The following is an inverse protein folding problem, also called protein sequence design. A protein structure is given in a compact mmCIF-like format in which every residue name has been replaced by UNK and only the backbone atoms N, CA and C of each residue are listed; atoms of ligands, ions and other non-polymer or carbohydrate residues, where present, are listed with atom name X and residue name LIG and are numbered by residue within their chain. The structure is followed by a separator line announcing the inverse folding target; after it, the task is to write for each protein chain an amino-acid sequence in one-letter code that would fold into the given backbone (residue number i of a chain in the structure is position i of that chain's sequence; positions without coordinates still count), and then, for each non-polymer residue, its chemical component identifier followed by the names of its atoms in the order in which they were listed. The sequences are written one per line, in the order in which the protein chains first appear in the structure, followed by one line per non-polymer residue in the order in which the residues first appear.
data_IF_075755871811
#
_entry.id   IF_075755871811
#
_cell.length_a   1.000
_cell.length_b   1.000
_cell.length_c   1.000
_cell.angle_alpha   90.00
_cell.angle_beta   90.00
_cell.angle_gamma   90.00
#
_symmetry.space_group_name_H-M   'P 1'
#
loop_
_entity.id
_entity.type
_entity.pdbx_description
1 polymer ?
#
# COMPACT_ATOMS: atom_id res chain seq x y z
N UNK A 1 -6.25 -22.59 -23.64
CA UNK A 1 -5.95 -21.32 -22.45
C UNK A 1 -5.50 -21.57 -21.34
N UNK A 2 -4.53 -20.86 -21.30
CA UNK A 2 -3.91 -20.96 -19.34
C UNK A 2 -4.04 -20.01 -18.63
N UNK A 3 -4.76 -19.60 -17.54
CA UNK A 3 -5.12 -18.49 -16.99
C UNK A 3 -4.27 -18.23 -15.76
N UNK A 4 -3.75 -17.32 -15.35
CA UNK A 4 -2.56 -17.13 -14.33
C UNK A 4 -3.79 -15.96 -13.73
N UNK A 5 -4.08 -16.19 -12.19
CA UNK A 5 -4.98 -15.27 -11.69
C UNK A 5 -4.06 -14.96 -10.35
N UNK A 6 -4.14 -13.59 -10.29
CA UNK A 6 -3.03 -12.59 -9.58
C UNK A 6 -4.36 -12.25 -8.48
N UNK A 7 -2.99 -11.65 -7.34
CA UNK A 7 -4.24 -10.87 -6.42
C UNK A 7 -4.03 -9.07 -6.41
N UNK A 8 -4.73 -9.05 -6.50
CA UNK A 8 -4.93 -7.43 -7.12
C UNK A 8 -3.99 -7.16 -8.41
N UNK A 9 -4.07 -6.54 -8.65
CA UNK A 9 -3.56 -5.88 -10.34
C UNK A 9 -2.25 -6.70 -10.50
N UNK A 10 -2.40 -7.25 -12.17
CA UNK A 10 -0.87 -8.01 -12.84
C UNK A 10 0.18 -7.73 -12.41
N UNK A 11 0.19 -6.08 -12.80
CA UNK A 11 1.71 -5.77 -12.89
C UNK A 11 1.78 -4.87 -11.63
N UNK A 12 0.97 -4.68 -11.01
CA UNK A 12 1.78 -4.05 -9.44
C UNK A 12 1.92 -5.03 -8.79
N UNK A 13 3.27 -4.83 -8.20
CA UNK A 13 3.90 -5.35 -6.96
C UNK A 13 3.77 -7.05 -7.11
N UNK A 14 3.39 -7.63 -7.90
CA UNK A 14 3.17 -9.05 -7.80
C UNK A 14 4.36 -9.94 -8.46
N UNK A 15 4.20 -11.21 -8.16
CA UNK A 15 5.09 -12.32 -8.65
C UNK A 15 4.83 -12.87 -10.30
N UNK A 16 3.77 -12.35 -10.80
CA UNK A 16 3.23 -12.52 -12.41
C UNK A 16 4.23 -12.11 -13.34
N UNK A 17 4.87 -10.64 -13.09
CA UNK A 17 6.06 -9.88 -13.56
C UNK A 17 7.47 -11.37 -13.98
N UNK A 18 7.45 -12.26 -13.23
CA UNK A 18 8.56 -13.11 -13.72
C UNK A 18 7.79 -13.98 -14.05
N UNK A 19 6.73 -14.36 -14.74
CA UNK A 19 6.02 -14.88 -16.16
C UNK A 19 6.13 -14.15 -17.06
N UNK A 20 5.42 -13.02 -16.69
CA UNK A 20 5.42 -12.19 -17.91
C UNK A 20 6.44 -11.98 -18.70
N UNK A 21 7.51 -11.73 -17.87
CA UNK A 21 9.21 -11.62 -18.82
C UNK A 21 9.65 -12.48 -19.17
N UNK A 22 8.89 -14.33 -19.22
CA UNK A 22 9.50 -15.08 -19.91
C UNK A 22 8.98 -15.68 -20.91
N UNK A 23 7.46 -14.92 -20.63
CA UNK A 23 6.60 -15.45 -21.48
C UNK A 23 5.87 -15.03 -23.03
N UNK A 24 5.96 -13.02 -22.89
CA UNK A 24 5.29 -12.21 -23.31
C UNK A 24 6.36 -12.39 -24.86
N UNK A 25 7.46 -12.99 -25.03
CA UNK A 25 7.91 -13.14 -26.71
C UNK A 25 8.15 -14.69 -27.03
N UNK A 26 7.05 -15.36 -26.38
CA UNK A 26 7.44 -17.00 -26.63
C UNK A 26 5.89 -17.28 -27.05
N UNK A 27 4.88 -16.44 -26.57
CA UNK A 27 3.58 -16.66 -26.60
C UNK A 27 2.79 -15.78 -26.30
N UNK A 28 1.30 -16.05 -27.31
CA UNK A 28 0.64 -14.28 -27.25
C UNK A 28 0.27 -14.15 -25.74
N UNK A 29 0.36 -12.89 -25.25
CA UNK A 29 -0.13 -13.07 -23.62
C UNK A 29 -0.94 -12.02 -23.84
N UNK A 30 -2.38 -11.66 -22.87
CA UNK A 30 -2.93 -11.20 -22.63
C UNK A 30 -2.98 -10.65 -21.38
N UNK A 31 -3.18 -9.00 -20.87
CA UNK A 31 -3.28 -8.86 -19.15
C UNK A 31 -4.41 -8.32 -19.16
N UNK A 32 -5.33 -8.49 -18.37
CA UNK A 32 -6.77 -7.64 -17.96
C UNK A 32 -6.39 -7.02 -16.69
N UNK A 33 -6.08 -5.62 -16.26
CA UNK A 33 -6.47 -5.18 -15.67
C UNK A 33 -7.48 -5.50 -14.77
N UNK A 34 -6.68 -5.00 -13.34
CA UNK A 34 -7.88 -4.98 -11.88
C UNK A 34 -7.80 -3.94 -10.89
N UNK A 35 -8.54 -3.96 -9.75
CA UNK A 35 -8.42 -3.16 -8.47
C UNK A 35 -7.14 -3.64 -7.88
N UNK A 36 -5.95 -2.70 -7.87
CA UNK A 36 -5.22 -2.63 -6.68
C UNK A 36 -5.65 -3.10 -5.52
N UNK A 37 -4.86 -4.12 -4.34
CA UNK A 37 -5.28 -4.28 -3.10
C UNK A 37 -5.27 -2.84 -2.20
N UNK A 38 -4.41 -1.99 -2.83
CA UNK A 38 -4.18 -0.54 -1.71
C UNK A 38 -5.55 0.53 -1.80
N UNK A 39 -6.36 -0.04 -3.18
CA UNK A 39 -7.63 0.79 -3.67
C UNK A 39 -8.82 0.17 -2.66
N UNK A 40 -9.02 -0.93 -2.19
CA UNK A 40 -9.39 -1.62 -1.11
C UNK A 40 -9.30 -1.34 0.52
N UNK A 41 -7.81 -0.54 0.71
CA UNK A 41 -7.56 -0.66 1.99
C UNK A 41 -7.84 1.15 2.06
N UNK A 42 -7.72 2.09 1.17
CA UNK A 42 -8.27 3.45 1.72
C UNK A 42 -9.64 3.60 1.50
N UNK A 43 -10.31 2.81 0.89
CA UNK A 43 -11.90 2.81 0.93
C UNK A 43 -12.36 2.25 2.07
N UNK A 44 -11.73 1.13 2.86
CA UNK A 44 -12.06 0.74 3.84
C UNK A 44 -11.86 2.11 5.04
N UNK A 45 -11.09 2.92 4.70
CA UNK A 45 -11.10 3.75 5.79
C UNK A 45 -12.24 4.89 5.71
N UNK A 46 -12.98 5.14 4.96
CA UNK A 46 -14.41 5.79 4.79
C UNK A 46 -13.17 7.18 4.16
N UNK A 47 -12.33 7.42 3.84
CA UNK A 47 -11.91 8.43 3.22
C UNK A 47 -10.94 8.59 2.16
N UNK A 48 -11.32 9.50 0.98
CA UNK A 48 -10.77 9.44 -0.06
C UNK A 48 -9.22 9.36 0.00
N UNK A 49 -7.88 8.91 -0.65
CA UNK A 49 -6.53 8.63 -0.66
C UNK A 49 -6.43 10.21 -1.08
N UNK A 50 -6.81 11.00 -1.76
CA UNK A 50 -6.01 12.02 -2.41
C UNK A 50 -7.30 13.04 -2.85
N UNK A 51 -6.76 14.55 -2.73
CA UNK A 51 -7.67 15.14 -3.81
C UNK A 51 -6.72 16.32 -4.33
N UNK A 52 -6.79 16.80 -5.44
CA UNK A 52 -7.12 17.77 -6.29
C UNK A 52 -5.57 17.45 -6.17
N UNK A 53 -3.89 18.29 -6.37
CA UNK A 53 -2.79 17.82 -6.45
C UNK A 53 -2.28 17.31 -5.36
N UNK A 54 -2.59 16.25 -4.52
CA UNK A 54 -1.89 15.61 -3.81
C UNK A 54 -1.29 14.38 -4.36
N UNK A 55 0.09 14.65 -4.26
CA UNK A 55 1.09 13.58 -4.54
C UNK A 55 0.84 12.46 -3.53
N UNK A 56 0.19 11.42 -4.18
CA UNK A 56 0.26 10.21 -3.88
C UNK A 56 1.74 9.30 -4.03
N UNK A 57 2.56 8.52 -3.10
CA UNK A 57 3.52 7.92 -2.95
C UNK A 57 3.27 6.41 -2.30
N UNK A 58 3.81 5.67 -3.22
CA UNK A 58 3.70 4.23 -2.79
C UNK A 58 5.21 3.79 -2.52
N UNK A 59 5.19 3.06 -1.07
CA UNK A 59 6.45 2.76 -0.88
C UNK A 59 6.65 1.65 -0.22
N UNK A 60 7.58 0.54 -0.81
CA UNK A 60 7.65 -0.95 0.24
C UNK A 60 8.02 -0.40 1.54
N UNK A 61 7.59 -1.28 2.60
CA UNK A 61 7.81 -1.22 3.77
C UNK A 61 9.42 -2.00 4.10
N UNK A 62 9.84 -2.69 2.79
CA UNK A 62 11.31 -3.33 3.10
C UNK A 62 12.61 -1.91 2.64
N UNK A 63 12.07 -0.65 2.18
CA UNK A 63 13.29 0.27 2.15
C UNK A 63 13.30 0.52 3.40
N UNK A 64 14.60 0.94 3.44
CA UNK A 64 15.59 1.71 4.79
C UNK A 64 14.67 2.94 4.76
N UNK A 65 14.82 2.75 6.68
CA UNK A 65 14.06 4.12 7.25
C UNK A 65 14.04 5.32 7.37
N UNK A 66 15.04 5.87 7.14
CA UNK A 66 15.62 6.60 6.82
C UNK A 66 14.68 7.52 5.46
N UNK A 67 15.01 6.64 4.25
CA UNK A 67 14.18 6.52 3.16
C UNK A 67 12.44 6.62 3.19
N UNK A 68 12.07 5.74 4.08
CA UNK A 68 10.84 6.07 4.35
C UNK A 68 10.51 7.47 5.31
N UNK A 69 10.91 7.71 5.69
CA UNK A 69 11.14 9.13 6.46
C UNK A 69 10.76 10.30 5.29
N UNK A 70 11.73 10.28 4.69
CA UNK A 70 12.41 11.23 3.58
C UNK A 70 11.02 11.03 2.71
N UNK A 71 10.90 9.93 1.97
CA UNK A 71 9.81 10.07 1.46
C UNK A 71 8.25 10.76 1.60
N UNK A 72 7.99 10.36 2.90
CA UNK A 72 6.87 10.35 3.47
C UNK A 72 6.60 11.35 3.89
N UNK A 73 7.54 12.26 4.09
CA UNK A 73 7.45 13.63 4.56
C UNK A 73 7.41 14.73 3.35
N UNK A 74 7.37 13.95 2.61
CA UNK A 74 7.72 15.03 1.13
C UNK A 74 6.23 14.54 0.31
N UNK A 75 5.59 14.17 0.81
CA UNK A 75 4.20 13.51 0.10
C UNK A 75 2.45 13.63 0.74
N UNK A 76 1.97 14.10 0.56
CA UNK A 76 0.61 14.98 0.37
C UNK A 76 0.03 13.38 1.13
N UNK A 77 -0.04 12.34 -0.21
CA UNK A 77 -0.88 10.86 0.50
C UNK A 77 0.26 10.22 0.26
N UNK A 78 0.32 9.14 1.10
CA UNK A 78 1.13 7.77 1.07
C UNK A 78 0.52 6.53 1.42
N UNK A 79 0.93 5.43 0.72
CA UNK A 79 0.62 4.14 0.71
C UNK A 79 2.03 3.18 1.58
N UNK A 80 1.96 2.18 2.07
CA UNK A 80 3.11 1.26 2.59
C UNK A 80 2.63 0.00 2.59
N UNK A 81 3.32 -0.28 1.65
CA UNK A 81 3.03 -2.05 1.24
C UNK A 81 4.21 -2.95 2.14
N UNK A 82 4.17 -4.46 2.05
CA UNK A 82 4.92 -5.06 1.95
C UNK A 82 5.49 -4.97 3.84
N UNK A 83 4.83 -4.27 4.95
CA UNK A 83 4.95 -4.08 6.01
C UNK A 83 5.25 -5.17 7.04
N UNK A 84 4.31 -6.46 7.27
CA UNK A 84 4.62 -7.46 7.91
C UNK A 84 5.35 -7.05 9.39
N UNK A 85 6.55 -8.26 9.19
CA UNK A 85 8.12 -7.74 9.91
C UNK A 85 8.17 -6.48 9.96
N UNK A 86 8.26 -5.46 9.03
CA UNK A 86 8.40 -4.32 9.43
C UNK A 86 7.29 -3.28 9.65
N UNK A 87 6.54 -3.56 10.13
CA UNK A 87 5.47 -2.59 10.56
C UNK A 87 6.42 -1.70 11.92
N UNK A 88 6.71 -2.20 12.65
CA UNK A 88 7.51 -1.11 13.77
C UNK A 88 8.61 -0.17 13.10
N UNK A 89 9.12 -0.66 11.84
CA UNK A 89 10.30 0.63 11.16
C UNK A 89 9.00 1.77 10.67
N UNK A 90 8.13 0.59 9.70
CA UNK A 90 6.93 1.99 9.13
C UNK A 90 6.64 3.10 10.74
N UNK A 91 6.31 2.58 11.42
CA UNK A 91 5.77 2.98 12.11
C UNK A 91 6.53 3.84 12.92
N UNK A 92 7.74 3.79 13.24
CA UNK A 92 8.73 4.62 13.25
C UNK A 92 9.14 5.79 12.32
N UNK A 93 8.87 5.20 11.30
CA UNK A 93 9.32 6.52 9.86
C UNK A 93 8.38 7.56 9.58
N UNK A 94 7.27 7.01 9.89
CA UNK A 94 5.92 7.61 9.78
C UNK A 94 5.57 8.73 11.01
N UNK A 95 6.06 8.52 12.40
CA UNK A 95 6.30 9.11 13.74
C UNK A 95 7.17 10.28 13.33
N UNK A 96 8.50 9.97 12.72
CA UNK A 96 9.20 10.77 12.46
C UNK A 96 9.17 11.73 11.26
N UNK A 97 7.91 11.34 10.30
CA UNK A 97 7.36 12.01 9.34
C UNK A 97 6.09 13.29 9.95
N UNK A 98 6.11 13.13 11.41
CA UNK A 98 5.01 13.76 11.65
C UNK A 98 3.98 13.39 11.52
N UNK A 99 3.26 12.07 11.01
CA UNK A 99 2.16 11.46 10.13
C UNK A 99 1.61 10.64 10.77
N UNK A 100 2.04 10.56 12.19
CA UNK A 100 1.59 9.38 13.09
C UNK A 100 0.24 9.04 13.59
N UNK A 101 -0.93 9.96 13.88
CA UNK A 101 -1.76 10.71 13.95
C UNK A 101 -2.79 10.78 13.24
N UNK A 102 -2.46 10.52 11.71
CA UNK A 102 -2.74 10.60 10.67
C UNK A 102 -3.42 9.13 9.93
N UNK A 103 -2.32 8.36 10.17
CA UNK A 103 -1.79 7.32 9.58
C UNK A 103 -3.16 6.00 10.08
N UNK A 104 -3.08 4.89 8.93
CA UNK A 104 -4.26 3.69 9.35
C UNK A 104 -3.59 2.94 9.17
N UNK A 105 -3.81 1.76 9.80
CA UNK A 105 -3.20 0.28 9.33
C UNK A 105 -4.58 -0.06 9.11
N UNK A 106 -4.17 -0.73 7.74
CA UNK A 106 -5.34 -1.77 7.45
C UNK A 106 -5.02 -3.29 6.93
N UNK A 107 -5.73 -4.08 7.75
CA UNK A 107 -5.61 -5.73 7.17
C UNK A 107 -6.16 -6.54 6.92
N UNK A 108 -6.30 -7.49 5.59
CA UNK A 108 -7.19 -7.92 4.91
C UNK A 108 -8.32 -7.31 3.91
N UNK A 109 -7.56 -6.05 3.90
CA UNK A 109 -9.13 -5.35 2.86
C UNK A 109 -10.19 -5.75 1.91
N UNK A 110 -11.26 -5.79 2.07
CA UNK A 110 -12.14 -6.71 0.94
C UNK A 110 -12.00 -7.68 1.39
N UNK A 111 -11.74 -8.22 2.21
CA UNK A 111 -11.90 -9.57 2.23
C UNK A 111 -12.17 -9.87 4.16
N UNK A 112 -13.05 -10.95 4.35
CA UNK A 112 -13.61 -11.40 5.69
C UNK A 112 -13.21 -11.19 6.91
N UNK A 113 -11.95 -10.92 7.11
CA UNK A 113 -11.30 -10.82 8.18
C UNK A 113 -10.55 -9.10 8.25
N UNK A 114 -11.27 -8.24 7.33
CA UNK A 114 -11.03 -7.13 7.31
C UNK A 114 -10.99 -6.21 8.93
N UNK A 115 -9.97 -5.55 8.87
CA UNK A 115 -9.36 -5.02 10.22
C UNK A 115 -9.09 -3.20 9.77
N UNK A 116 -9.74 -2.07 10.25
CA UNK A 116 -9.13 -0.94 10.33
C UNK A 116 -8.67 -0.65 11.06
N UNK A 117 -7.64 0.08 11.48
CA UNK A 117 -7.10 0.44 12.91
C UNK A 117 -6.46 2.43 13.13
N UNK A 118 -6.49 3.23 13.43
CA UNK A 118 -5.08 3.84 13.79
C UNK A 118 -3.99 3.68 13.92
N UNK A 119 -3.03 3.32 13.27
CA UNK A 119 -1.59 3.44 13.48
C UNK A 119 -0.96 3.65 14.83
N UNK A 120 -1.06 4.47 15.30
CA UNK A 120 -0.95 4.74 16.47
C UNK A 120 -1.34 4.15 17.94
N UNK A 121 -2.70 3.35 17.55
CA UNK A 121 -3.11 2.65 18.42
C UNK A 121 -3.31 0.99 18.33
N UNK A 122 -2.01 0.84 17.56
CA UNK A 122 -1.95 -1.13 17.22
C UNK A 122 -0.37 -1.17 18.45
N UNK A 123 -0.50 -2.03 18.99
CA UNK A 123 0.84 -2.32 19.86
C UNK A 123 1.50 -3.23 19.29
N UNK A 124 0.84 -3.95 18.23
CA UNK A 124 1.72 -5.38 17.79
C UNK A 124 2.72 -4.66 16.69
N UNK A 125 3.90 -5.74 16.88
CA UNK A 125 5.11 -5.27 16.46
C UNK A 125 5.22 -5.82 14.88
N UNK A 126 4.35 -6.80 14.58
CA UNK A 126 4.01 -7.19 13.16
C UNK A 126 2.31 -7.22 12.77
N UNK A 127 2.44 -7.31 11.34
CA UNK A 127 1.13 -7.49 10.83
C UNK A 127 1.11 -9.06 10.17
N UNK A 128 -0.23 -9.47 9.77
CA UNK A 128 -0.64 -10.11 8.57
C UNK A 128 -0.01 -9.67 6.83
N UNK A 129 0.23 -10.52 6.24
CA UNK A 129 0.78 -10.38 5.05
C UNK A 129 -0.13 -8.97 4.46
N UNK A 130 -1.71 -9.64 4.43
CA UNK A 130 -2.00 -8.66 3.63
C UNK A 130 -2.31 -7.22 4.37
N UNK A 131 -1.44 -6.54 4.83
CA UNK A 131 -1.64 -5.26 5.14
C UNK A 131 -0.90 -4.45 4.82
N UNK A 132 -1.72 -3.50 4.84
CA UNK A 132 -1.35 -1.87 3.99
C UNK A 132 -1.64 -0.19 4.86
N UNK A 133 -0.46 -0.21 5.09
CA UNK A 133 -0.56 1.67 5.76
C UNK A 133 -0.91 2.65 5.12
N UNK A 134 -1.60 3.56 5.20
CA UNK A 134 -2.42 4.44 4.81
C UNK A 134 -2.04 5.89 5.16
N UNK A 135 -1.88 6.91 4.78
CA UNK A 135 -1.64 8.62 4.99
C UNK A 135 -2.12 8.76 3.81
N UNK A 136 -3.72 9.55 4.06
CA UNK A 136 -4.58 10.20 3.14
C UNK A 136 -3.86 11.68 2.89
N UNK A 137 -3.82 12.17 1.36
CA UNK A 137 -3.60 13.61 1.68
C UNK A 137 -4.61 14.70 1.92
N UNK A 138 -4.34 15.48 2.37
CA UNK A 138 -5.40 16.85 2.71
C UNK A 138 -5.39 17.93 1.63
N UNK A 139 -4.86 17.56 0.50
CA UNK A 139 -4.38 18.88 -0.56
C UNK A 139 -6.38 19.34 -1.02
N UNK A 140 -6.28 20.50 -0.44
CA UNK A 140 -7.93 21.35 -1.12
C UNK A 140 -7.37 22.32 -2.37
N UNK A 141 -7.96 22.26 -3.57
CA UNK A 141 -8.00 23.23 -4.33
C UNK A 141 -10.06 23.50 -4.37
N UNK A 142 -10.41 24.70 -4.36
CA UNK A 142 -11.36 24.76 -3.95
C UNK A 142 -12.54 24.20 -5.31
#
# INVERSE_FOLDING_TARGET
DVVVLCEGDPFFYGSFMHLHSRLKDQAQVQVVPAITGMSGAWTATGSPITWGDDILTVLMGTLPEDTLADYMARSDAVVVMKIGRNLEKVRSAIDRAGRLGSAWLVEHATMPNEKVSRLSEVDDTTSPYFSIVIVHGQGRRP
#
